data_IF_899165915296
#
_entry.id   IF_899165915296
#
_cell.length_a   1.000
_cell.length_b   1.000
_cell.length_c   1.000
_cell.angle_alpha   90.00
_cell.angle_beta   90.00
_cell.angle_gamma   90.00
#
_symmetry.space_group_name_H-M   'P 1'
#
loop_
_entity.id
_entity.type
_entity.pdbx_description
1 polymer ?
#
# COMPACT_ATOMS: atom_id res chain seq x y z
N UNK A 1 -4.98 1.95 -1.27
CA UNK A 1 -4.14 0.80 -1.18
C UNK A 1 -3.79 0.28 -3.05
N UNK A 2 -2.67 -0.14 -3.30
CA UNK A 2 -2.50 -0.22 -4.80
C UNK A 2 -3.56 -1.60 -5.18
N UNK A 3 -3.92 -2.50 -4.45
CA UNK A 3 -4.78 -3.54 -4.99
C UNK A 3 -6.11 -3.07 -5.51
N UNK A 4 -6.65 -1.47 -5.01
CA UNK A 4 -7.88 -0.73 -5.71
C UNK A 4 -7.29 -0.65 -6.97
N UNK A 5 -6.39 -0.12 -7.84
CA UNK A 5 -6.14 -0.53 -9.11
C UNK A 5 -5.60 -1.16 -10.07
N UNK A 6 -5.45 -2.87 -9.70
CA UNK A 6 -5.25 -3.31 -10.75
C UNK A 6 -6.66 -4.23 -10.11
N UNK A 7 -7.67 -3.94 -11.29
CA UNK A 7 -8.83 -4.37 -11.84
C UNK A 7 -8.91 -5.13 -12.92
N UNK A 8 -9.98 -5.84 -13.71
CA UNK A 8 -10.23 -6.24 -14.62
C UNK A 8 -10.04 -5.08 -15.83
N UNK A 9 -10.34 -4.10 -15.36
CA UNK A 9 -9.71 -3.25 -16.92
C UNK A 9 -8.29 -2.93 -16.96
N UNK A 10 -7.16 -3.04 -16.13
CA UNK A 10 -5.90 -3.17 -16.14
C UNK A 10 -5.35 -4.28 -16.31
N UNK A 11 -5.81 -5.55 -16.06
CA UNK A 11 -5.30 -6.61 -16.16
C UNK A 11 -6.04 -8.07 -16.47
N UNK A 12 -5.55 -9.22 -16.26
CA UNK A 12 -6.31 -10.42 -15.79
C UNK A 12 -6.26 -10.93 -14.55
N UNK A 13 -6.71 -10.37 -13.48
CA UNK A 13 -6.57 -10.98 -11.96
C UNK A 13 -6.45 -12.02 -12.31
N UNK A 14 -6.34 -12.94 -10.75
CA UNK A 14 -6.57 -14.38 -10.46
C UNK A 14 -6.84 -14.38 -8.99
N UNK A 15 -7.29 -14.84 -8.36
CA UNK A 15 -7.42 -15.12 -6.82
C UNK A 15 -6.04 -16.07 -6.30
N UNK A 16 -5.90 -15.38 -5.46
CA UNK A 16 -4.38 -16.23 -4.13
C UNK A 16 -6.08 -17.02 -3.34
N UNK A 17 -4.63 -18.45 -2.92
CA UNK A 17 -6.04 -18.65 -1.71
C UNK A 17 -7.50 -19.47 -2.45
N UNK A 18 -7.81 -19.91 -1.53
CA UNK A 18 -10.01 -20.31 -1.91
C UNK A 18 -9.71 -21.80 -0.94
N UNK A 19 -8.41 -22.58 -1.81
CA UNK A 19 -8.56 -24.33 -0.99
C UNK A 19 -8.00 -24.08 0.08
N UNK A 20 -7.57 -25.41 1.20
CA UNK A 20 -6.93 -25.58 1.84
C UNK A 20 -5.57 -25.40 1.73
N UNK A 21 -5.07 -26.16 0.69
CA UNK A 21 -4.20 -26.98 -0.56
C UNK A 21 -3.37 -25.54 -0.91
N UNK A 22 -3.73 -24.27 -0.93
CA UNK A 22 -3.54 -23.21 -1.75
C UNK A 22 -3.03 -22.33 -0.55
N UNK A 23 -1.60 -23.29 0.33
CA UNK A 23 -1.15 -22.33 1.47
C UNK A 23 0.66 -22.74 0.86
N UNK A 24 1.46 -22.10 1.06
CA UNK A 24 2.39 -22.00 1.39
C UNK A 24 3.56 -21.75 2.65
N UNK A 25 4.39 -22.18 2.94
CA UNK A 25 5.07 -21.63 4.26
C UNK A 25 6.60 -22.06 3.53
N UNK A 26 7.51 -20.56 3.40
CA UNK A 26 8.66 -20.24 3.20
C UNK A 26 9.70 -20.86 4.13
N UNK A 27 10.46 -21.68 3.98
CA UNK A 27 11.59 -22.23 5.00
C UNK A 27 12.57 -20.48 5.41
N UNK A 28 12.67 -20.56 7.03
CA UNK A 28 13.77 -19.92 6.79
C UNK A 28 12.93 -18.10 6.89
N UNK A 29 11.50 -17.91 6.23
CA UNK A 29 11.22 -16.37 6.38
C UNK A 29 9.46 -16.54 7.47
N UNK A 30 10.34 -16.54 8.82
CA UNK A 30 8.81 -16.73 9.90
C UNK A 30 7.70 -17.33 9.64
N UNK A 31 8.34 -18.71 8.82
CA UNK A 31 7.48 -19.70 9.08
C UNK A 31 5.68 -19.22 8.70
N UNK A 32 5.65 -18.03 8.08
CA UNK A 32 4.14 -17.80 8.12
C UNK A 32 3.23 -18.33 7.18
N UNK A 33 2.30 -19.17 7.05
CA UNK A 33 1.44 -19.70 5.94
C UNK A 33 1.01 -18.56 5.08
N UNK A 34 1.06 -18.51 3.47
CA UNK A 34 0.75 -17.32 3.19
C UNK A 34 -0.26 -18.13 1.80
N UNK A 35 -1.00 -17.28 1.36
CA UNK A 35 -1.71 -18.04 0.46
C UNK A 35 -1.01 -18.24 -1.06
N UNK A 36 -1.02 -18.95 -1.55
CA UNK A 36 -0.53 -19.29 -3.01
C UNK A 36 -1.62 -19.03 -3.88
N UNK A 37 -0.66 -18.82 -5.18
CA UNK A 37 -1.65 -18.71 -6.72
C UNK A 37 -2.06 -19.70 -6.95
N UNK A 38 -3.97 -19.41 -7.27
CA UNK A 38 -4.33 -20.85 -7.70
C UNK A 38 -4.41 -20.71 -9.48
N UNK A 39 -3.27 -21.79 -9.33
CA UNK A 39 -3.01 -22.37 -10.97
C UNK A 39 -3.86 -22.43 -11.74
N UNK A 40 -4.50 -23.15 -11.30
CA UNK A 40 -6.09 -23.65 -11.97
C UNK A 40 -6.36 -21.91 -12.74
N UNK A 41 -7.12 -20.99 -11.87
CA UNK A 41 -7.75 -19.87 -11.71
C UNK A 41 -6.44 -18.68 -12.86
N UNK A 42 -5.25 -18.86 -12.48
CA UNK A 42 -3.89 -18.60 -13.15
C UNK A 42 -3.98 -19.02 -15.27
N UNK A 43 -4.18 -20.08 -15.30
CA UNK A 43 -4.32 -20.61 -16.76
C UNK A 43 -5.37 -20.45 -17.49
N UNK A 44 -7.02 -20.47 -16.75
CA UNK A 44 -7.96 -19.99 -17.23
C UNK A 44 -8.00 -18.55 -17.60
N UNK A 45 -7.10 -17.48 -17.25
CA UNK A 45 -6.70 -16.43 -17.20
C UNK A 45 -6.15 -16.44 -18.81
N UNK A 46 -4.86 -17.02 -18.88
CA UNK A 46 -3.57 -16.92 -19.80
C UNK A 46 -4.38 -17.35 -21.03
N UNK A 47 -5.27 -18.10 -21.17
CA UNK A 47 -5.95 -18.81 -21.83
C UNK A 47 -6.74 -17.84 -22.26
N UNK A 48 -7.33 -17.30 -22.06
CA UNK A 48 -8.84 -15.77 -22.14
C UNK A 48 -7.25 -14.99 -22.69
N UNK A 49 -6.34 -14.23 -22.10
CA UNK A 49 -5.48 -13.92 -22.96
C UNK A 49 -5.13 -13.95 -24.47
N UNK A 50 -4.77 -15.33 -24.28
CA UNK A 50 -4.28 -16.10 -25.79
C UNK A 50 -5.08 -15.91 -27.06
N UNK A 51 -6.33 -16.00 -26.26
CA UNK A 51 -7.55 -16.39 -27.44
C UNK A 51 -7.78 -14.88 -27.92
N UNK A 52 -8.09 -14.03 -26.92
CA UNK A 52 -8.46 -12.52 -27.00
C UNK A 52 -7.37 -11.21 -27.05
N UNK A 53 -6.15 -11.32 -27.76
CA UNK A 53 -5.17 -10.65 -28.06
C UNK A 53 -5.61 -9.10 -27.99
N UNK A 54 -6.47 -8.85 -28.97
CA UNK A 54 -6.95 -7.28 -28.80
C UNK A 54 -7.13 -6.74 -27.49
N UNK A 55 -8.01 -7.36 -26.85
CA UNK A 55 -8.23 -7.15 -25.67
C UNK A 55 -7.22 -6.76 -24.40
N UNK A 56 -6.50 -8.22 -24.59
CA UNK A 56 -5.38 -7.99 -24.17
C UNK A 56 -4.62 -6.69 -24.32
N UNK A 57 -4.25 -6.35 -25.22
CA UNK A 57 -3.27 -5.23 -25.74
C UNK A 57 -4.26 -4.13 -25.28
N UNK A 58 -5.43 -3.92 -25.29
CA UNK A 58 -6.36 -2.32 -24.67
C UNK A 58 -6.11 -2.94 -23.06
N UNK A 59 -6.11 -3.55 -22.20
CA UNK A 59 -5.91 -4.00 -21.10
C UNK A 59 -4.28 -3.21 -20.29
N UNK A 60 -3.43 -3.90 -21.36
CA UNK A 60 -1.97 -3.61 -21.11
C UNK A 60 -1.77 -1.72 -21.47
N UNK A 61 -2.44 -1.11 -22.22
CA UNK A 61 -2.68 0.27 -22.43
C UNK A 61 -2.83 1.09 -21.50
N UNK A 62 -4.41 0.20 -21.22
CA UNK A 62 -4.96 0.97 -19.80
C UNK A 62 -4.15 0.67 -18.28
N UNK A 63 -3.57 -0.48 -18.11
CA UNK A 63 -2.70 -0.59 -17.18
C UNK A 63 -1.20 0.30 -17.11
N UNK A 64 -1.05 0.81 -18.69
CA UNK A 64 0.10 1.87 -18.59
C UNK A 64 -0.52 3.03 -18.16
N UNK A 65 -1.19 3.53 -19.03
CA UNK A 65 -1.42 4.65 -18.59
C UNK A 65 -2.23 5.25 -17.23
N UNK A 66 -2.43 3.86 -16.09
CA UNK A 66 -2.69 4.04 -15.24
C UNK A 66 -1.11 4.19 -14.64
N UNK A 67 -0.04 3.79 -14.51
CA UNK A 67 0.96 3.82 -13.78
C UNK A 67 1.23 4.98 -14.18
N UNK A 68 1.59 5.42 -15.78
CA UNK A 68 2.38 6.73 -15.58
C UNK A 68 1.54 7.98 -15.89
N UNK A 69 0.32 7.99 -15.30
CA UNK A 69 -0.31 8.87 -14.62
C UNK A 69 -0.64 8.96 -13.42
N UNK A 70 -0.34 7.88 -12.38
CA UNK A 70 -0.57 7.98 -11.18
C UNK A 70 0.65 7.76 -10.25
N UNK A 71 1.50 6.64 -11.08
CA UNK A 71 2.57 5.91 -10.10
C UNK A 71 4.18 6.37 -10.43
N UNK A 72 3.70 7.43 -11.17
CA UNK A 72 5.77 8.01 -11.37
C UNK A 72 5.56 8.66 -9.99
N UNK A 73 7.32 8.17 -9.61
CA UNK A 73 7.63 8.00 -8.29
C UNK A 73 8.06 9.92 -7.89
N UNK A 74 9.11 10.38 -8.76
CA UNK A 74 8.81 11.82 -8.90
C UNK A 74 7.73 12.64 -8.75
N UNK A 75 6.42 12.57 -9.91
CA UNK A 75 5.70 13.62 -9.65
C UNK A 75 4.65 13.45 -8.83
N UNK A 76 4.43 12.00 -8.57
CA UNK A 76 2.81 11.48 -7.33
C UNK A 76 3.47 11.34 -6.65
N UNK A 77 4.06 10.41 -6.43
CA UNK A 77 4.45 9.77 -4.59
C UNK A 77 5.34 10.68 -4.18
N UNK A 78 6.25 11.03 -4.36
CA UNK A 78 7.75 11.43 -3.84
C UNK A 78 6.69 13.02 -3.36
N UNK A 79 5.80 13.71 -3.90
CA UNK A 79 5.20 15.21 -3.65
C UNK A 79 4.43 14.18 -2.34
N UNK A 80 3.78 13.33 -2.29
CA UNK A 80 2.59 12.57 -1.63
C UNK A 80 3.60 12.78 0.36
N UNK A 81 4.58 12.22 -0.32
CA UNK A 81 5.07 11.88 1.10
C UNK A 81 6.32 13.36 1.68
N UNK A 82 6.67 14.10 0.97
CA UNK A 82 6.65 15.16 1.46
C UNK A 82 5.82 15.85 2.55
N UNK A 83 4.64 16.03 1.83
CA UNK A 83 3.07 16.18 2.34
C UNK A 83 3.45 15.96 3.62
N UNK A 84 3.09 14.38 3.60
CA UNK A 84 3.08 14.01 4.80
C UNK A 84 4.51 14.01 6.08
N UNK A 85 5.06 14.05 5.45
CA UNK A 85 6.78 14.70 6.49
C UNK A 85 6.66 16.32 6.94
N UNK A 86 6.08 16.85 6.26
CA UNK A 86 5.84 18.51 6.47
C UNK A 86 4.62 18.50 7.75
N UNK A 87 3.64 17.53 7.42
CA UNK A 87 2.34 17.75 8.43
C UNK A 87 3.23 17.29 9.90
N UNK A 88 3.83 15.96 9.69
CA UNK A 88 3.99 15.55 10.79
C UNK A 88 5.24 16.18 11.52
N UNK A 89 5.73 17.11 10.97
CA UNK A 89 6.95 17.98 11.48
C UNK A 89 6.33 18.69 12.21
N UNK A 90 5.22 19.69 11.33
CA UNK A 90 4.57 20.59 12.00
C UNK A 90 3.57 20.45 12.96
N UNK A 91 2.80 19.03 13.38
CA UNK A 91 2.52 18.85 14.42
C UNK A 91 3.53 18.64 15.45
N UNK A 92 4.44 18.12 15.19
CA UNK A 92 5.35 17.73 16.28
C UNK A 92 6.16 19.09 17.11
N UNK A 93 6.23 19.88 16.03
CA UNK A 93 6.78 21.59 16.40
C UNK A 93 5.51 22.19 17.47
N UNK A 94 4.09 21.76 16.64
CA UNK A 94 2.81 22.62 17.92
C UNK A 94 2.59 22.06 19.14
N UNK A 95 2.92 20.48 19.19
CA UNK A 95 3.17 19.82 20.51
C UNK A 95 4.20 19.95 21.22
N UNK A 96 5.12 20.72 20.68
CA UNK A 96 6.40 20.94 21.48
C UNK A 96 6.39 22.18 22.38
N UNK A 97 5.71 22.85 21.46
CA UNK A 97 5.31 24.01 21.95
C UNK A 97 4.49 24.18 22.66
N UNK A 98 3.25 23.77 22.70
CA UNK A 98 2.09 23.70 24.01
C UNK A 98 3.09 23.41 25.21
N UNK A 99 3.95 21.89 24.82
CA UNK A 99 4.86 21.52 26.45
C UNK A 99 5.43 22.42 26.68
N UNK A 100 5.90 23.65 26.62
CA UNK A 100 6.70 24.62 26.51
C UNK A 100 6.29 25.74 27.70
N UNK A 101 4.57 26.01 27.36
CA UNK A 101 3.68 26.63 27.68
C UNK A 101 3.88 26.83 28.84
N UNK A 102 2.69 25.82 28.97
CA UNK A 102 2.46 24.44 30.39
C UNK A 102 4.06 24.46 31.55
N UNK A 103 5.08 24.96 31.23
CA UNK A 103 6.42 24.82 32.07
C UNK A 103 6.71 25.79 32.88
N UNK A 104 5.22 27.37 32.30
CA UNK A 104 5.38 28.50 33.32
C UNK A 104 4.81 28.49 34.47
N UNK A 105 3.90 27.28 35.25
CA UNK A 105 3.03 27.28 35.61
C UNK A 105 4.23 27.52 37.46
N UNK A 106 4.66 28.27 38.41
CA UNK A 106 5.43 27.81 39.19
C UNK A 106 4.53 26.80 40.24
N UNK A 107 5.40 25.89 40.39
CA UNK A 107 4.65 25.01 41.03
C UNK A 107 5.22 25.74 42.82
N UNK A 108 4.35 25.81 43.57
CA UNK A 108 4.51 26.56 44.89
C UNK A 108 4.69 24.99 45.60
N UNK A 109 6.16 25.15 46.46
CA UNK A 109 6.47 24.38 47.05
C UNK A 109 5.39 24.44 48.46
N UNK A 110 4.88 23.43 48.97
CA UNK A 110 3.89 23.05 49.58
C UNK A 110 5.30 22.75 51.17
N UNK A 111 4.88 23.59 51.88
CA UNK A 111 6.09 23.37 53.51
C UNK A 111 5.94 22.21 54.18
N UNK A 112 6.76 21.41 54.81
CA UNK A 112 6.47 20.60 55.44
C UNK A 112 5.55 20.79 57.08
N UNK A 113 4.50 20.33 57.19
CA UNK A 113 4.33 20.04 58.64
C UNK A 113 3.62 18.96 58.85
#
# INVERSE_FOLDING_TARGET
CLGEYITEETGFPYPSGGDIDHITVLPHDNEVPRPTSHLQKMVEQLILLYDNREEGKKRAESAFKMVSNNLFWKDHVNPRWIDIFDKIVKESRIATVESSVDASTSVFKGEMV
#
